data_IF_987889536966
#
_entry.id   IF_987889536966
#
_cell.length_a   1.000
_cell.length_b   1.000
_cell.length_c   1.000
_cell.angle_alpha   90.00
_cell.angle_beta   90.00
_cell.angle_gamma   90.00
#
_symmetry.space_group_name_H-M   'P 1'
#
loop_
_entity.id
_entity.type
_entity.pdbx_description
1 polymer ?
#
# COMPACT_ATOMS: atom_id res chain seq x y z
N UNK A 1 12.55 1.91 21.31
CA UNK A 1 11.46 2.32 20.74
C UNK A 1 10.64 3.55 20.58
N UNK A 2 10.89 5.19 20.43
CA UNK A 2 10.11 5.75 21.16
C UNK A 2 8.18 5.52 20.59
N UNK A 3 7.94 5.78 21.83
CA UNK A 3 6.11 5.97 21.37
C UNK A 3 6.17 6.49 20.46
N UNK A 4 6.66 7.87 19.69
CA UNK A 4 6.56 8.87 18.67
C UNK A 4 7.02 7.56 17.42
N UNK A 5 8.18 7.02 16.99
CA UNK A 5 8.38 6.08 16.31
C UNK A 5 7.40 4.79 15.54
N UNK A 6 6.98 4.96 16.85
CA UNK A 6 5.29 3.79 16.30
C UNK A 6 4.44 4.12 15.89
N UNK A 7 4.46 5.47 16.42
CA UNK A 7 2.86 6.56 15.40
C UNK A 7 3.11 6.57 14.18
N UNK A 8 4.03 7.28 13.54
CA UNK A 8 4.69 7.42 12.22
C UNK A 8 4.60 6.09 11.55
N UNK A 9 5.31 5.08 11.95
CA UNK A 9 5.18 4.15 11.37
C UNK A 9 3.74 3.24 10.77
N UNK A 10 2.53 3.40 12.54
CA UNK A 10 1.52 3.11 11.61
C UNK A 10 1.02 3.83 10.76
N UNK A 11 1.26 5.22 10.83
CA UNK A 11 0.73 6.36 10.16
C UNK A 11 1.14 6.04 8.22
N UNK A 12 2.49 5.55 8.22
CA UNK A 12 2.90 5.34 6.94
C UNK A 12 1.77 3.90 6.37
N UNK A 13 2.49 3.01 7.16
CA UNK A 13 1.67 1.55 6.69
C UNK A 13 0.22 1.31 6.65
N UNK A 14 -0.26 2.52 7.35
CA UNK A 14 -1.85 3.09 7.27
C UNK A 14 -2.24 3.74 5.74
N UNK A 15 -1.31 4.57 5.73
CA UNK A 15 -1.42 5.11 4.32
C UNK A 15 -1.41 4.24 3.02
N UNK A 16 -0.20 3.45 3.23
CA UNK A 16 0.02 2.85 2.18
C UNK A 16 -1.02 1.47 1.87
N UNK A 17 -1.48 1.04 3.32
CA UNK A 17 -2.72 0.02 2.74
C UNK A 17 -3.69 0.72 2.05
N UNK A 18 -4.39 1.93 3.00
CA UNK A 18 -5.43 2.57 2.14
C UNK A 18 -5.03 2.85 0.77
N UNK A 19 -4.10 3.59 0.40
CA UNK A 19 -3.58 3.61 -1.17
C UNK A 19 -3.82 2.81 -2.26
N UNK A 20 -2.98 1.84 -1.52
CA UNK A 20 -3.01 0.34 -1.52
C UNK A 20 -4.67 -0.25 -2.41
N UNK A 21 -5.82 -0.25 -1.23
CA UNK A 21 -7.10 -0.57 -1.64
C UNK A 21 -7.97 0.46 -2.27
N UNK A 22 -7.51 1.91 -1.89
CA UNK A 22 -8.05 2.57 -3.21
C UNK A 22 -7.59 2.74 -4.33
N UNK A 23 -6.46 2.16 -4.56
CA UNK A 23 -6.35 1.98 -6.15
C UNK A 23 -6.98 0.82 -6.77
N UNK A 24 -6.59 -0.52 -5.80
CA UNK A 24 -7.44 -1.75 -6.49
C UNK A 24 -8.77 -0.98 -6.95
N UNK A 25 -9.62 0.04 -6.05
CA UNK A 25 -11.09 -0.05 -6.00
C UNK A 25 -11.22 0.94 -6.99
N UNK A 26 -10.22 1.90 -7.37
CA UNK A 26 -10.30 3.13 -9.05
C UNK A 26 -10.10 1.59 -10.14
N UNK A 27 -9.38 0.86 -10.05
CA UNK A 27 -8.92 0.35 -10.96
C UNK A 27 -10.14 -0.68 -11.75
N UNK A 28 -10.66 -1.29 -10.63
CA UNK A 28 -12.44 -1.90 -10.51
C UNK A 28 -13.40 -0.49 -11.20
N UNK A 29 -13.42 0.50 -10.38
CA UNK A 29 -14.42 1.62 -10.68
C UNK A 29 -14.30 2.15 -12.15
N UNK A 30 -13.17 1.81 -12.80
CA UNK A 30 -12.76 2.42 -13.90
C UNK A 30 -12.71 1.50 -14.83
N UNK A 31 -13.58 0.06 -14.77
CA UNK A 31 -13.93 -0.93 -15.86
C UNK A 31 -15.57 -0.68 -15.88
N UNK A 32 -16.35 -0.41 -14.62
CA UNK A 32 -17.53 0.12 -14.63
C UNK A 32 -18.24 1.27 -15.48
N UNK A 33 -17.30 2.31 -15.44
CA UNK A 33 -16.85 3.47 -16.23
C UNK A 33 -16.87 3.74 -17.94
N UNK A 34 -16.15 2.39 -18.24
CA UNK A 34 -15.71 2.79 -19.32
C UNK A 34 -16.89 2.26 -20.90
N UNK A 35 -17.52 2.97 -21.40
CA UNK A 35 -18.40 2.91 -22.53
C UNK A 35 -17.39 2.95 -23.57
N UNK A 36 -16.97 1.69 -24.00
CA UNK A 36 -16.15 1.29 -25.52
C UNK A 36 -15.65 -0.38 -25.43
N UNK A 37 -15.33 -0.74 -26.84
CA UNK A 37 -14.67 -1.43 -26.73
C UNK A 37 -12.91 -1.97 -25.88
N UNK A 38 -13.14 -0.99 -25.25
CA UNK A 38 -12.22 -0.81 -24.31
C UNK A 38 -12.30 -2.24 -22.82
N UNK A 39 -13.41 -2.96 -22.92
CA UNK A 39 -13.55 -3.88 -22.24
C UNK A 39 -13.65 -5.42 -22.50
N UNK A 40 -12.46 -5.61 -23.62
CA UNK A 40 -11.64 -6.58 -24.50
C UNK A 40 -11.39 -7.50 -23.01
N UNK A 41 -11.59 -8.42 -23.36
CA UNK A 41 -11.49 -9.50 -21.82
C UNK A 41 -9.13 -9.60 -21.82
N UNK A 42 -8.56 -9.05 -22.09
CA UNK A 42 -7.19 -9.16 -22.34
C UNK A 42 -7.29 -7.63 -20.64
N UNK A 43 -8.01 -6.83 -21.01
CA UNK A 43 -8.16 -5.67 -20.22
C UNK A 43 -8.60 -5.68 -18.97
N UNK A 44 -9.86 -6.43 -18.84
CA UNK A 44 -10.27 -6.88 -17.90
C UNK A 44 -9.60 -7.76 -16.80
N UNK A 45 -8.64 -8.76 -17.38
CA UNK A 45 -8.12 -10.08 -16.77
C UNK A 45 -6.42 -9.26 -16.35
N UNK A 46 -6.31 -7.85 -17.09
CA UNK A 46 -5.09 -7.28 -16.13
C UNK A 46 -5.49 -6.52 -15.12
N UNK A 47 -6.86 -6.02 -15.61
CA UNK A 47 -7.00 -4.91 -13.96
C UNK A 47 -7.84 -5.65 -12.82
N UNK A 48 -8.12 -6.71 -13.25
CA UNK A 48 -8.42 -7.72 -12.02
C UNK A 48 -7.22 -8.66 -11.75
N UNK A 49 -5.94 -8.55 -12.58
CA UNK A 49 -4.78 -9.44 -11.85
C UNK A 49 -4.22 -8.16 -11.12
N UNK A 50 -4.18 -6.71 -11.48
CA UNK A 50 -3.01 -5.76 -10.99
C UNK A 50 -3.81 -5.39 -9.38
N UNK A 51 -5.15 -5.28 -9.83
CA UNK A 51 -5.88 -5.28 -8.35
C UNK A 51 -5.98 -6.07 -6.88
N UNK A 52 -6.28 -7.47 -7.75
CA UNK A 52 -5.91 -8.95 -6.66
C UNK A 52 -4.35 -8.71 -6.50
N UNK A 53 -3.41 -7.90 -6.90
CA UNK A 53 -1.99 -7.72 -6.75
C UNK A 53 -2.06 -6.40 -5.34
N UNK A 54 -2.84 -5.70 -5.73
CA UNK A 54 -2.86 -4.74 -4.81
C UNK A 54 -3.40 -4.75 -3.52
N UNK A 55 -4.69 -5.57 -3.57
CA UNK A 55 -5.04 -5.93 -2.37
C UNK A 55 -4.69 -7.16 -1.25
N UNK A 56 -3.59 -7.75 -2.09
CA UNK A 56 -2.49 -8.61 -1.81
C UNK A 56 -1.67 -8.11 -0.77
N UNK A 57 -1.03 -7.15 -1.67
CA UNK A 57 0.11 -6.07 -1.27
C UNK A 57 -0.58 -5.02 -0.02
N UNK A 58 -1.96 -4.72 0.40
CA UNK A 58 -2.34 -4.46 1.25
C UNK A 58 -2.86 -5.05 2.53
N UNK A 59 -3.20 -6.28 2.25
CA UNK A 59 -3.38 -7.77 3.67
C UNK A 59 -1.77 -8.27 3.81
N UNK A 60 -0.54 -7.99 2.88
CA UNK A 60 0.51 -7.97 3.60
C UNK A 60 1.41 -6.60 4.34
N UNK A 61 0.96 -5.67 3.87
CA UNK A 61 1.09 -4.66 5.17
C UNK A 61 0.34 -4.19 6.31
N UNK A 62 -1.06 -4.98 6.02
CA UNK A 62 -1.64 -5.12 7.74
C UNK A 62 -0.95 -5.99 8.44
N UNK A 63 -0.68 -7.04 7.76
CA UNK A 63 0.13 -8.14 8.51
C UNK A 63 1.49 -7.69 9.20
N UNK A 64 2.43 -7.00 8.49
CA UNK A 64 3.53 -6.78 8.69
C UNK A 64 3.25 -5.62 10.12
N UNK A 65 2.19 -4.58 9.53
CA UNK A 65 1.75 -3.47 10.81
C UNK A 65 1.16 -4.47 12.29
N UNK A 66 0.80 -5.50 12.08
CA UNK A 66 0.68 -6.00 13.30
C UNK A 66 1.85 -6.59 13.70
N UNK A 67 2.33 -7.47 13.51
CA UNK A 67 3.78 -8.23 13.58
C UNK A 67 4.69 -7.40 14.51
N UNK A 68 4.55 -5.87 13.74
CA UNK A 68 6.01 -5.17 14.11
C UNK A 68 5.28 -4.40 15.58
N UNK A 69 4.32 -4.23 16.08
CA UNK A 69 2.85 -3.92 17.31
C UNK A 69 3.65 -4.88 17.81
N UNK A 70 3.54 -5.94 17.82
CA UNK A 70 3.88 -6.97 18.63
C UNK A 70 5.05 -7.19 19.04
N UNK A 71 6.07 -6.94 17.92
CA UNK A 71 7.39 -6.95 18.17
C UNK A 71 7.93 -5.99 19.21
N UNK A 72 7.40 -4.58 18.96
CA UNK A 72 7.85 -3.72 20.34
C UNK A 72 7.12 -3.47 21.52
N UNK A 73 6.20 -4.24 21.92
CA UNK A 73 5.56 -4.60 22.76
C UNK A 73 6.63 -5.52 23.45
N UNK A 74 6.78 -7.09 23.28
CA UNK A 74 7.87 -7.95 23.36
C UNK A 74 9.48 -7.09 23.92
N UNK A 75 9.81 -6.20 23.39
CA UNK A 75 10.78 -5.26 23.39
C UNK A 75 10.90 -4.73 24.50
N UNK A 76 9.56 -3.57 24.80
CA UNK A 76 9.60 -3.07 25.48
C UNK A 76 9.19 -4.15 27.01
N UNK A 77 8.99 -5.17 27.13
CA UNK A 77 9.25 -6.33 28.14
C UNK A 77 10.18 -6.92 28.67
N UNK A 78 11.32 -6.79 27.59
CA UNK A 78 12.75 -7.42 27.30
C UNK A 78 13.70 -7.08 27.86
N UNK A 79 13.90 -6.22 27.81
CA UNK A 79 15.01 -4.91 28.27
C UNK A 79 16.04 -4.60 27.01
N UNK A 80 16.92 -4.01 27.17
CA UNK A 80 17.98 -3.27 26.25
C UNK A 80 18.21 -3.81 24.68
N UNK A 81 19.15 -5.15 24.94
CA UNK A 81 20.33 -5.32 24.17
C UNK A 81 19.64 -5.64 22.81
N UNK A 82 18.00 -5.68 22.62
CA UNK A 82 18.06 -5.65 20.73
C UNK A 82 17.88 -4.47 20.50
N UNK A 83 17.79 -3.19 20.93
CA UNK A 83 17.40 -2.07 20.42
C UNK A 83 18.40 -1.39 19.34
N UNK A 84 19.17 -1.51 19.32
CA UNK A 84 20.23 -1.24 18.35
C UNK A 84 19.86 -1.46 16.74
N UNK A 85 19.96 -2.75 16.81
CA UNK A 85 19.23 -3.94 15.40
C UNK A 85 18.41 -3.50 14.79
N UNK A 86 17.30 -3.57 15.96
CA UNK A 86 15.99 -3.22 16.07
C UNK A 86 15.99 -1.86 15.30
N UNK A 87 15.95 -0.98 15.83
CA UNK A 87 16.38 0.57 15.48
C UNK A 87 16.18 0.66 13.99
N UNK A 88 17.39 0.19 13.64
CA UNK A 88 17.75 0.24 12.14
C UNK A 88 16.75 -0.46 11.19
N UNK A 89 16.76 -1.55 11.45
CA UNK A 89 15.61 -2.98 10.93
C UNK A 89 14.50 -1.33 10.84
N UNK A 90 13.54 -1.07 12.05
CA UNK A 90 12.55 0.06 11.97
C UNK A 90 12.82 1.11 11.25
N UNK A 91 13.97 1.17 10.87
CA UNK A 91 14.14 3.11 10.10
C UNK A 91 14.51 2.49 8.56
N UNK A 92 14.74 0.65 7.88
CA UNK A 92 15.02 0.95 6.46
C UNK A 92 12.98 0.37 6.20
N UNK A 93 11.85 -0.48 7.84
CA UNK A 93 11.03 -0.35 6.88
C UNK A 93 9.94 0.92 6.96
N UNK A 94 10.77 1.80 7.57
CA UNK A 94 9.67 3.20 7.14
C UNK A 94 10.11 4.27 6.14
N UNK A 95 11.37 3.61 5.49
CA UNK A 95 12.09 4.33 4.34
C UNK A 95 11.21 3.19 3.39
N UNK A 96 11.17 1.97 3.47
CA UNK A 96 10.41 1.09 2.55
C UNK A 96 9.16 1.52 1.87
N UNK A 97 8.75 1.99 3.86
CA UNK A 97 7.20 2.07 3.77
C UNK A 97 6.53 3.44 3.17
N UNK A 98 7.27 4.47 3.07
CA UNK A 98 7.19 6.26 3.07
C UNK A 98 7.61 5.80 1.08
N UNK A 99 8.33 5.27 0.25
CA UNK A 99 9.06 5.24 -0.87
C UNK A 99 7.58 4.46 -1.51
N UNK A 100 6.79 3.48 -0.74
CA UNK A 100 5.80 2.67 -1.26
C UNK A 100 4.74 3.39 -1.56
N UNK A 101 4.50 4.31 -0.46
CA UNK A 101 3.67 5.46 -0.26
C UNK A 101 3.60 6.52 -1.31
N UNK A 102 4.90 6.84 -1.89
CA UNK A 102 5.39 7.81 -2.55
C UNK A 102 4.85 7.00 -3.99
N UNK A 103 5.22 5.83 -4.06
CA UNK A 103 5.15 5.15 -5.56
C UNK A 103 3.38 4.98 -5.71
N UNK A 104 2.75 4.34 -4.83
CA UNK A 104 1.32 4.37 -4.90
C UNK A 104 0.31 5.83 -4.90
N UNK A 105 0.81 6.85 -4.29
CA UNK A 105 0.31 7.91 -4.78
C UNK A 105 0.41 9.16 -6.46
N UNK A 106 1.59 8.10 -6.86
CA UNK A 106 2.80 8.33 -8.04
C UNK A 106 1.80 7.84 -8.90
N UNK A 107 1.14 6.59 -8.71
CA UNK A 107 0.18 5.72 -9.61
C UNK A 107 -1.23 6.40 -9.33
N UNK A 108 -1.65 6.61 -8.28
CA UNK A 108 -3.50 7.32 -8.16
C UNK A 108 -3.22 8.28 -9.02
N UNK A 109 -2.15 9.46 -9.04
CA UNK A 109 -2.02 10.52 -9.40
C UNK A 109 -2.43 10.35 -11.30
N UNK A 110 -1.71 9.32 -11.63
CA UNK A 110 -2.28 8.57 -13.42
C UNK A 110 -3.08 8.09 -13.59
N UNK A 111 -3.46 7.48 -12.57
CA UNK A 111 -4.67 6.25 -13.21
C UNK A 111 -5.93 7.57 -12.72
N UNK A 112 -6.16 8.91 -11.86
CA UNK A 112 -6.61 9.58 -12.18
C UNK A 112 -7.09 10.41 -13.35
N UNK A 113 -5.83 10.84 -13.79
CA UNK A 113 -5.73 11.43 -15.06
C UNK A 113 -5.87 10.46 -16.38
N UNK A 114 -5.59 9.68 -16.40
CA UNK A 114 -5.96 8.35 -17.58
C UNK A 114 -8.24 8.74 -17.03
N UNK A 115 -8.59 8.66 -16.43
CA UNK A 115 -9.94 8.58 -15.72
C UNK A 115 -10.44 9.69 -16.24
N UNK A 116 -9.77 10.68 -15.99
CA UNK A 116 -10.54 12.63 -16.31
C UNK A 116 -10.32 12.71 -17.96
N UNK A 117 -9.29 11.71 -18.38
CA UNK A 117 -8.94 12.02 -19.79
C UNK A 117 -10.36 10.97 -20.94
N UNK A 118 -10.76 10.56 -20.44
CA UNK A 118 -12.35 9.49 -20.48
C UNK A 118 -11.71 7.80 -20.92
N UNK A 119 -10.74 7.80 -20.60
CA UNK A 119 -10.09 6.39 -21.12
C UNK A 119 -10.20 5.34 -19.93
N UNK A 120 -10.16 4.59 -20.40
CA UNK A 120 -9.71 3.04 -19.42
C UNK A 120 -8.79 3.35 -18.44
N UNK A 121 -8.61 3.05 -17.51
CA UNK A 121 -7.12 2.51 -16.99
C UNK A 121 -5.99 2.10 -17.96
N UNK A 122 -6.53 0.92 -18.31
CA UNK A 122 -6.08 0.06 -18.88
C UNK A 122 -6.74 0.17 -20.54
N UNK A 123 -6.28 0.02 -21.34
CA UNK A 123 -7.53 0.25 -22.24
C UNK A 123 -7.19 1.77 -23.74
#
# INVERSE_FOLDING_TARGET
MSRWHLRIFRAVFSIAWALSAGLAGLIIASLLLADGPTTAPRYVAISLTVSAILLGLAVLLFGIKGEITALARAIAAHGEEMQGPLSRLATFLLLAGAGLVLLLAGLIAGVIARILDGAAVFG
#
